data_IF_099666143448
#
_entry.id   IF_099666143448
#
_cell.length_a   1.000
_cell.length_b   1.000
_cell.length_c   1.000
_cell.angle_alpha   90.00
_cell.angle_beta   90.00
_cell.angle_gamma   90.00
#
_symmetry.space_group_name_H-M   'P 1'
#
loop_
_entity.id
_entity.type
_entity.pdbx_description
1 polymer ?
#
# COMPACT_ATOMS: atom_id res chain seq x y z
N UNK A 1 -43.24 -46.59 14.54
CA UNK A 1 -42.61 -45.31 15.05
C UNK A 1 -41.07 -45.08 14.83
N UNK A 2 -40.75 -46.25 14.86
CA UNK A 2 -38.70 -46.43 14.26
C UNK A 2 -38.48 -45.82 12.70
N UNK A 3 -39.78 -46.29 11.75
CA UNK A 3 -39.58 -46.10 10.45
C UNK A 3 -40.15 -44.21 10.04
N UNK A 4 -40.86 -43.44 10.93
CA UNK A 4 -40.58 -41.75 11.18
C UNK A 4 -39.65 -41.34 11.66
N UNK A 5 -38.76 -42.22 12.52
CA UNK A 5 -37.55 -41.65 12.88
C UNK A 5 -36.18 -41.61 11.80
N UNK A 6 -36.18 -42.88 11.27
CA UNK A 6 -35.34 -42.61 10.04
C UNK A 6 -35.60 -41.75 8.92
N UNK A 7 -36.93 -41.32 8.29
CA UNK A 7 -36.84 -40.37 7.82
C UNK A 7 -36.87 -39.38 7.73
N UNK A 8 -36.89 -38.92 9.05
CA UNK A 8 -36.89 -37.53 9.64
C UNK A 8 -34.95 -37.31 9.72
N UNK A 9 -34.29 -38.36 10.04
CA UNK A 9 -32.93 -38.78 10.13
C UNK A 9 -32.20 -38.17 8.87
N UNK A 10 -32.73 -38.95 7.77
CA UNK A 10 -32.38 -38.85 6.13
C UNK A 10 -32.36 -37.34 5.98
N UNK A 11 -33.93 -37.02 5.93
CA UNK A 11 -34.03 -35.57 5.46
C UNK A 11 -33.35 -34.70 6.23
N UNK A 12 -33.31 -34.49 7.22
CA UNK A 12 -32.34 -33.07 8.31
C UNK A 12 -30.73 -34.13 7.78
N UNK A 13 -30.31 -35.04 7.47
CA UNK A 13 -28.79 -35.27 6.89
C UNK A 13 -28.68 -34.39 4.88
N UNK A 14 -29.97 -34.99 4.52
CA UNK A 14 -29.64 -34.62 3.27
C UNK A 14 -30.08 -32.71 3.02
N UNK A 15 -30.49 -32.14 4.29
CA UNK A 15 -30.57 -30.40 4.03
C UNK A 15 -29.58 -30.06 4.66
N UNK A 16 -28.54 -30.67 5.31
CA UNK A 16 -27.36 -30.40 6.17
C UNK A 16 -26.22 -30.50 4.66
N UNK A 17 -26.51 -31.47 4.29
CA UNK A 17 -25.55 -31.75 3.50
C UNK A 17 -25.75 -30.89 2.22
N UNK A 18 -26.87 -30.68 1.68
CA UNK A 18 -27.11 -29.81 0.60
C UNK A 18 -26.51 -28.30 0.86
N UNK A 19 -27.02 -27.75 2.39
CA UNK A 19 -27.12 -26.29 3.02
C UNK A 19 -25.03 -26.27 2.57
N UNK A 20 -24.66 -27.71 3.56
CA UNK A 20 -22.55 -27.48 3.05
C UNK A 20 -22.08 -27.51 1.51
N UNK A 21 -22.99 -28.37 0.42
CA UNK A 21 -22.44 -28.79 -1.09
C UNK A 21 -22.72 -27.34 -1.62
N UNK A 22 -23.82 -26.70 -0.72
CA UNK A 22 -24.07 -24.78 -1.60
C UNK A 22 -23.04 -24.19 -1.24
N UNK A 23 -22.45 -24.40 0.38
CA UNK A 23 -21.16 -23.49 0.85
C UNK A 23 -20.18 -23.61 -0.24
N UNK A 24 -19.70 -25.11 0.03
CA UNK A 24 -18.42 -25.23 -1.07
C UNK A 24 -18.48 -24.91 -2.37
N UNK A 25 -20.12 -24.79 -3.29
CA UNK A 25 -20.29 -24.34 -4.70
C UNK A 25 -20.03 -23.02 -4.71
N UNK A 26 -20.41 -22.21 -3.55
CA UNK A 26 -20.11 -21.05 -3.67
C UNK A 26 -18.79 -20.29 -3.52
N UNK A 27 -17.89 -21.20 -3.67
CA UNK A 27 -16.52 -21.23 -3.09
C UNK A 27 -15.81 -20.61 -4.61
N UNK A 28 -16.48 -21.36 -5.59
CA UNK A 28 -15.89 -21.02 -7.50
C UNK A 28 -16.45 -19.92 -7.86
N UNK A 29 -17.54 -18.88 -7.34
CA UNK A 29 -18.10 -18.16 -8.14
C UNK A 29 -17.11 -17.02 -8.11
N UNK A 30 -16.68 -15.95 -8.44
CA UNK A 30 -16.77 -14.78 -8.69
C UNK A 30 -17.35 -14.09 -7.83
N UNK A 31 -16.74 -14.18 -6.73
CA UNK A 31 -18.16 -14.03 -5.10
C UNK A 31 -18.48 -12.60 -5.35
N UNK A 32 -19.50 -12.38 -5.68
CA UNK A 32 -20.39 -10.90 -4.56
C UNK A 32 -20.86 -11.54 -3.03
N UNK A 33 -19.60 -11.16 -2.23
CA UNK A 33 -20.22 -11.52 -0.78
C UNK A 33 -20.32 -10.07 -0.28
N UNK A 34 -21.55 -10.33 0.95
CA UNK A 34 -21.61 -9.32 1.93
C UNK A 34 -20.27 -9.27 2.66
N UNK A 35 -20.42 -7.97 3.15
CA UNK A 35 -19.54 -7.99 4.65
C UNK A 35 -19.55 -8.52 5.70
N UNK A 36 -20.87 -9.07 5.48
CA UNK A 36 -21.51 -9.72 6.78
C UNK A 36 -20.78 -11.40 6.67
N UNK A 37 -20.78 -11.92 5.16
CA UNK A 37 -20.91 -13.75 5.20
C UNK A 37 -19.30 -13.33 4.81
N UNK A 38 -18.43 -12.05 4.79
CA UNK A 38 -17.26 -11.86 4.56
C UNK A 38 -16.35 -12.43 6.23
N UNK A 39 -17.22 -11.55 7.16
CA UNK A 39 -16.70 -12.20 8.18
C UNK A 39 -17.34 -13.48 9.17
N UNK A 40 -18.25 -14.13 8.49
CA UNK A 40 -18.65 -14.97 8.82
C UNK A 40 -17.79 -16.10 8.30
N UNK A 41 -16.68 -16.34 7.28
CA UNK A 41 -15.46 -17.16 6.68
C UNK A 41 -14.60 -16.93 7.28
N UNK A 42 -14.67 -16.11 8.19
CA UNK A 42 -13.26 -15.32 9.88
C UNK A 42 -13.07 -17.32 10.16
N UNK A 43 -12.33 -17.94 10.73
CA UNK A 43 -12.11 -18.67 11.37
C UNK A 43 -12.04 -18.05 12.84
N UNK A 44 -12.13 -19.03 13.82
CA UNK A 44 -12.30 -19.10 15.23
C UNK A 44 -11.03 -18.10 15.84
N UNK A 45 -9.55 -18.13 15.38
CA UNK A 45 -8.25 -17.54 15.15
C UNK A 45 -8.56 -15.74 15.04
N UNK A 46 -9.73 -15.99 14.15
CA UNK A 46 -9.77 -14.51 13.32
C UNK A 46 -8.59 -14.26 12.40
N UNK A 47 -9.10 -15.48 11.31
CA UNK A 47 -8.03 -15.49 10.17
C UNK A 47 -8.79 -16.13 9.07
N UNK A 48 -8.27 -15.48 7.69
CA UNK A 48 -9.10 -16.00 6.33
C UNK A 48 -8.04 -15.95 5.38
N UNK A 49 -7.71 -16.75 4.60
CA UNK A 49 -7.16 -17.10 3.20
C UNK A 49 -7.71 -17.56 2.42
N UNK A 50 -8.05 -16.46 1.22
CA UNK A 50 -8.57 -16.13 -0.08
C UNK A 50 -8.02 -17.07 -0.97
N UNK A 51 -9.00 -18.26 -1.77
CA UNK A 51 -8.80 -18.97 -2.80
C UNK A 51 -9.42 -18.09 -4.06
N UNK A 52 -9.98 -17.27 -3.96
CA UNK A 52 -10.22 -16.68 -5.83
C UNK A 52 -10.23 -15.17 -4.82
N UNK A 53 -10.73 -14.57 -6.02
CA UNK A 53 -10.86 -13.14 -5.94
C UNK A 53 -12.64 -12.63 -5.75
N UNK A 54 -12.36 -11.90 -4.55
CA UNK A 54 -13.46 -11.79 -3.43
C UNK A 54 -14.14 -10.11 -3.93
N UNK A 55 -15.49 -9.78 -4.08
CA UNK A 55 -16.13 -8.24 -4.16
C UNK A 55 -16.94 -8.20 -2.88
N UNK A 56 -16.75 -7.34 -2.29
CA UNK A 56 -17.25 -7.12 -1.04
C UNK A 56 -18.52 -5.62 -1.37
N UNK A 57 -19.64 -6.14 -0.67
CA UNK A 57 -20.69 -5.42 -0.18
C UNK A 57 -20.95 -4.67 0.66
N UNK A 58 -21.63 -3.80 1.08
CA UNK A 58 -21.63 -2.83 2.40
C UNK A 58 -20.73 -2.71 2.87
N UNK A 59 -20.50 -1.97 4.12
CA UNK A 59 -19.58 -1.78 5.38
C UNK A 59 -19.07 -2.72 6.07
N UNK A 60 -17.41 -3.21 5.73
CA UNK A 60 -16.78 -3.85 6.48
C UNK A 60 -16.71 -3.08 8.06
N UNK A 61 -17.24 -3.40 9.17
CA UNK A 61 -16.89 -3.17 10.54
C UNK A 61 -16.08 -4.19 11.21
N UNK A 62 -14.46 -4.35 11.55
CA UNK A 62 -13.98 -5.04 12.04
C UNK A 62 -14.17 -4.51 13.09
N UNK A 63 -14.15 -4.97 14.44
CA UNK A 63 -14.07 -4.80 16.05
C UNK A 63 -13.82 -5.52 17.00
N UNK A 64 -13.17 -5.36 17.93
CA UNK A 64 -12.77 -5.95 19.18
C UNK A 64 -11.24 -7.47 19.22
N UNK A 65 -11.22 -7.76 17.66
CA UNK A 65 -10.71 -8.88 17.94
C UNK A 65 -9.42 -8.52 16.42
N UNK A 66 -8.46 -9.54 16.93
CA UNK A 66 -7.43 -9.36 16.03
C UNK A 66 -7.70 -10.28 14.53
N UNK A 67 -7.14 -9.73 13.68
CA UNK A 67 -7.76 -10.17 12.12
C UNK A 67 -6.42 -10.27 11.18
N UNK A 68 -6.33 -11.62 10.60
CA UNK A 68 -5.07 -11.84 9.72
C UNK A 68 -5.97 -12.12 8.81
N UNK A 69 -5.65 -11.20 7.20
CA UNK A 69 -6.85 -11.54 5.97
C UNK A 69 -5.97 -11.67 5.06
N UNK A 70 -4.97 -13.38 4.35
CA UNK A 70 -4.41 -13.02 3.48
C UNK A 70 -4.82 -13.15 2.05
N UNK A 71 -4.77 -12.37 1.19
CA UNK A 71 -5.04 -12.47 0.19
C UNK A 71 -4.90 -13.12 -0.79
N UNK A 72 -3.84 -14.28 -0.25
CA UNK A 72 -3.10 -15.36 -0.87
C UNK A 72 -3.16 -14.85 -2.49
N UNK A 73 -2.16 -14.06 -3.01
CA UNK A 73 -2.57 -13.19 -4.46
C UNK A 73 -3.74 -12.88 -5.11
N UNK A 74 -4.81 -13.20 -4.88
CA UNK A 74 -5.87 -12.49 -4.78
C UNK A 74 -6.39 -10.88 -4.79
N UNK A 75 -7.23 -10.69 -5.60
CA UNK A 75 -8.02 -9.18 -5.47
C UNK A 75 -9.30 -9.43 -4.06
N UNK A 76 -9.02 -8.45 -3.44
CA UNK A 76 -10.34 -8.12 -2.95
C UNK A 76 -11.01 -6.75 -2.96
N UNK A 77 -11.67 -6.49 -3.52
CA UNK A 77 -12.63 -5.29 -4.14
C UNK A 77 -13.94 -4.72 -3.62
N UNK A 78 -14.05 -3.68 -3.22
CA UNK A 78 -15.03 -3.04 -2.46
C UNK A 78 -15.76 -2.28 -3.59
N UNK A 79 -17.18 -2.73 -3.43
CA UNK A 79 -17.83 -2.12 -4.23
C UNK A 79 -18.07 -0.75 -3.36
N UNK A 80 -18.91 0.20 -4.84
CA UNK A 80 -18.77 2.22 -4.44
C UNK A 80 -19.53 2.58 -2.79
N UNK A 81 -20.26 1.15 -2.68
CA UNK A 81 -21.24 1.55 -1.09
C UNK A 81 -20.19 1.12 0.24
N UNK A 82 -19.18 0.25 -0.21
CA UNK A 82 -18.34 0.07 0.65
C UNK A 82 -17.22 0.92 1.92
N UNK A 83 -17.62 0.66 3.30
CA UNK A 83 -16.31 1.62 3.81
C UNK A 83 -16.05 0.51 4.51
N UNK A 84 -14.33 0.15 5.17
CA UNK A 84 -13.69 -0.55 5.93
C UNK A 84 -13.37 0.44 7.65
N UNK A 85 -13.74 0.25 8.39
CA UNK A 85 -13.97 0.66 9.98
C UNK A 85 -13.13 -0.40 10.69
N UNK A 86 -12.03 -0.18 11.38
CA UNK A 86 -11.15 -1.03 11.90
C UNK A 86 -11.75 -0.38 13.62
N UNK A 87 -12.07 -1.22 14.43
CA UNK A 87 -11.98 -0.63 16.00
C UNK A 87 -11.49 -1.81 17.11
N UNK A 88 -10.80 -1.24 17.98
CA UNK A 88 -10.24 -2.01 19.05
C UNK A 88 -9.66 -3.33 18.48
N UNK A 89 -9.32 -3.22 17.55
CA UNK A 89 -8.64 -4.42 16.64
C UNK A 89 -7.56 -4.00 15.78
N UNK A 90 -6.46 -5.21 16.24
CA UNK A 90 -5.76 -5.36 15.03
C UNK A 90 -5.65 -6.22 13.97
N UNK A 91 -6.03 -5.72 12.43
CA UNK A 91 -6.13 -6.12 11.26
C UNK A 91 -4.63 -6.02 10.23
N UNK A 92 -4.29 -7.19 9.65
CA UNK A 92 -3.89 -6.88 9.00
C UNK A 92 -4.25 -7.79 7.50
N UNK A 93 -3.82 -6.91 6.45
CA UNK A 93 -4.29 -7.67 5.20
C UNK A 93 -2.20 -7.80 4.46
N UNK A 94 -3.04 -9.29 3.92
CA UNK A 94 -1.61 -9.34 3.05
C UNK A 94 -1.68 -10.05 2.13
N UNK A 95 -0.26 -10.35 1.08
CA UNK A 95 -0.09 -10.90 0.00
C UNK A 95 -0.86 -10.52 -0.85
N UNK A 96 -1.66 -9.60 -1.43
CA UNK A 96 -2.73 -9.47 -2.63
C UNK A 96 -3.02 -7.81 -2.77
N UNK A 97 -3.75 -8.01 -3.54
CA UNK A 97 -4.60 -6.82 -3.93
C UNK A 97 -6.02 -6.07 -3.38
N UNK A 98 -5.72 -4.59 -2.83
CA UNK A 98 -7.19 -4.39 -2.51
C UNK A 98 -7.23 -3.45 -3.59
N UNK A 99 -8.73 -3.55 -4.24
CA UNK A 99 -9.21 -2.76 -5.23
C UNK A 99 -10.32 -1.87 -4.60
N UNK A 100 -10.11 -0.35 -4.20
CA UNK A 100 -11.14 0.49 -3.97
C UNK A 100 -11.91 1.60 -5.42
N UNK A 101 -11.26 0.57 -6.46
CA UNK A 101 -11.19 2.10 -7.88
C UNK A 101 -12.63 2.41 -7.90
N UNK A 102 -13.17 4.03 -8.28
CA UNK A 102 -14.67 4.66 -8.26
C UNK A 102 -15.25 4.40 -6.84
N UNK A 103 -14.62 3.73 -5.39
CA UNK A 103 -15.42 4.10 -4.50
C UNK A 103 -15.84 5.41 -4.37
N UNK A 104 -16.93 5.59 -3.46
CA UNK A 104 -17.65 6.70 -3.00
C UNK A 104 -17.71 7.09 -1.68
N UNK A 105 -17.08 7.07 -0.61
CA UNK A 105 -17.16 7.62 1.06
C UNK A 105 -18.29 7.84 0.62
N UNK A 106 -19.79 7.38 1.53
CA UNK A 106 -20.75 7.78 2.05
C UNK A 106 -20.57 9.04 3.35
N UNK A 107 -19.41 8.73 4.32
CA UNK A 107 -19.56 9.30 5.43
C UNK A 107 -18.27 10.07 5.29
N UNK A 108 -17.25 10.08 6.05
CA UNK A 108 -16.01 11.27 6.19
C UNK A 108 -15.11 10.98 5.19
N UNK A 109 -14.50 9.06 4.89
CA UNK A 109 -13.84 8.67 4.89
C UNK A 109 -14.05 7.15 4.27
N UNK A 110 -13.18 6.57 3.44
CA UNK A 110 -13.51 4.75 2.82
C UNK A 110 -12.46 4.08 3.72
N UNK A 111 -11.76 4.35 4.78
CA UNK A 111 -10.40 3.16 5.26
C UNK A 111 -10.67 4.21 6.45
N UNK A 112 -11.32 3.38 7.86
CA UNK A 112 -11.46 4.35 8.95
C UNK A 112 -10.25 3.19 9.79
N UNK A 113 -8.77 4.00 10.27
CA UNK A 113 -8.58 2.69 11.25
C UNK A 113 -8.58 3.15 12.80
N UNK A 114 -9.59 3.17 13.30
CA UNK A 114 -9.58 3.29 14.62
C UNK A 114 -11.23 4.41 14.82
N UNK A 115 -11.77 4.82 15.99
CA UNK A 115 -12.85 5.58 15.87
C UNK A 115 -12.55 6.66 16.75
N UNK A 116 -13.04 7.51 16.95
CA UNK A 116 -13.37 9.09 18.36
C UNK A 116 -13.34 8.34 19.92
N UNK A 117 -13.47 7.32 19.91
CA UNK A 117 -13.49 6.44 21.13
C UNK A 117 -12.48 5.26 21.09
N UNK A 118 -11.77 4.32 20.47
CA UNK A 118 -11.07 3.51 20.05
C UNK A 118 -9.98 3.71 19.15
N UNK A 119 -9.01 3.06 19.68
CA UNK A 119 -7.92 2.58 18.70
C UNK A 119 -7.74 1.37 18.31
N UNK A 120 -6.92 1.15 16.83
CA UNK A 120 -7.10 -0.03 16.03
C UNK A 120 -5.62 0.21 15.58
N UNK A 121 -5.02 -0.58 14.78
CA UNK A 121 -4.17 -1.01 14.03
C UNK A 121 -4.62 -1.92 12.71
N UNK A 122 -4.14 -1.05 11.52
CA UNK A 122 -4.06 -1.49 10.00
C UNK A 122 -3.05 -1.88 9.80
N UNK A 123 -2.16 -3.01 9.26
CA UNK A 123 -1.31 -3.23 8.79
C UNK A 123 -1.30 -3.57 6.71
N UNK A 124 -0.86 -3.06 6.35
CA UNK A 124 -0.65 -3.78 4.84
C UNK A 124 0.56 -4.53 4.24
N UNK A 125 0.48 -5.99 4.40
CA UNK A 125 2.07 -6.47 4.57
C UNK A 125 2.11 -6.89 2.96
N UNK A 126 2.99 -6.46 2.34
CA UNK A 126 3.20 -7.32 0.65
C UNK A 126 1.59 -6.83 -0.02
N UNK A 127 0.96 -5.86 0.32
CA UNK A 127 -0.21 -5.24 -0.27
C UNK A 127 -0.27 -4.49 -1.47
N UNK A 128 -0.65 -4.52 -2.51
CA UNK A 128 -1.36 -3.68 -3.31
C UNK A 128 -2.84 -2.78 -3.32
N UNK A 129 -2.24 -1.29 -2.92
CA UNK A 129 -3.84 -1.13 -2.63
C UNK A 129 -3.80 -0.01 -3.53
N UNK A 130 -5.19 0.00 -4.40
CA UNK A 130 -5.41 0.53 -5.75
C UNK A 130 -6.58 1.38 -5.31
N UNK A 131 -6.59 2.82 -5.36
CA UNK A 131 -8.00 4.04 -5.48
C UNK A 131 -7.90 4.64 -6.15
N UNK A 132 -8.14 4.42 -7.41
CA UNK A 132 -8.69 5.23 -8.80
C UNK A 132 -10.10 5.94 -8.57
N UNK A 133 -9.96 7.11 -9.14
CA UNK A 133 -11.22 7.87 -9.22
C UNK A 133 -12.13 7.85 -8.11
N UNK A 134 -11.87 7.88 -6.51
CA UNK A 134 -12.13 7.28 -5.17
C UNK A 134 -12.95 9.02 -5.34
N UNK A 135 -13.68 9.25 -4.68
CA UNK A 135 -14.35 10.15 -3.87
C UNK A 135 -14.96 10.22 -2.64
N UNK A 136 -14.16 10.49 -1.53
CA UNK A 136 -14.31 11.08 -0.39
C UNK A 136 -14.12 12.48 0.20
N UNK A 137 -15.12 12.93 1.07
CA UNK A 137 -15.13 14.58 1.49
C UNK A 137 -14.28 14.78 2.58
N UNK A 138 -13.29 13.78 2.98
CA UNK A 138 -12.70 13.84 4.46
C UNK A 138 -11.25 13.30 4.18
N UNK A 139 -11.28 11.40 3.90
CA UNK A 139 -9.79 11.40 3.24
C UNK A 139 -9.79 9.74 2.92
N UNK A 140 -9.37 9.73 2.01
CA UNK A 140 -9.29 8.06 1.86
C UNK A 140 -8.92 7.00 2.71
N UNK A 141 -8.30 7.22 3.63
CA UNK A 141 -7.31 6.67 4.78
C UNK A 141 -7.69 7.52 5.77
N UNK A 142 -8.56 7.49 6.86
CA UNK A 142 -8.32 7.98 8.15
C UNK A 142 -8.19 7.07 9.13
N UNK A 143 -6.74 7.88 10.03
CA UNK A 143 -5.93 7.23 11.18
C UNK A 143 -6.61 8.16 12.39
N UNK A 144 -7.48 7.65 13.25
CA UNK A 144 -7.95 8.17 14.61
C UNK A 144 -7.25 8.22 15.49
N UNK A 145 -7.11 9.21 16.49
CA UNK A 145 -6.77 9.07 17.58
C UNK A 145 -4.86 8.21 17.69
N UNK A 146 -4.30 7.26 18.74
CA UNK A 146 -3.86 6.44 18.87
C UNK A 146 -3.58 5.30 17.97
N UNK A 147 -4.46 5.30 16.92
CA UNK A 147 -4.11 3.97 16.06
C UNK A 147 -3.48 4.78 15.16
N UNK A 148 -2.79 3.19 14.43
CA UNK A 148 -1.97 3.20 13.84
C UNK A 148 -2.23 2.26 12.40
N UNK A 149 -1.54 3.04 11.38
CA UNK A 149 -1.70 2.36 10.07
C UNK A 149 0.13 1.84 9.70
N UNK A 150 0.32 1.34 9.27
CA UNK A 150 1.26 0.48 8.73
C UNK A 150 1.23 0.03 7.65
N UNK A 151 1.93 0.52 6.75
CA UNK A 151 2.25 -0.44 4.74
C UNK A 151 3.74 -0.76 4.90
N UNK A 152 3.90 -1.83 4.81
CA UNK A 152 5.76 -2.57 4.84
C UNK A 152 5.59 -3.96 3.89
N UNK A 153 6.95 -4.43 3.78
CA UNK A 153 7.40 -5.35 3.38
C UNK A 153 6.79 -4.78 1.64
N UNK A 154 7.11 -4.14 0.98
CA UNK A 154 6.78 -4.26 -0.36
C UNK A 154 5.81 -4.09 -0.97
N UNK A 155 4.55 -3.26 0.28
CA UNK A 155 3.83 -2.60 -0.44
C UNK A 155 3.39 -1.58 -1.19
N UNK A 156 2.31 -1.25 -1.91
CA UNK A 156 2.18 -0.26 -2.38
C UNK A 156 0.81 0.08 -2.75
N UNK A 157 1.04 1.27 -2.57
CA UNK A 157 -0.35 2.16 -2.38
C UNK A 157 -0.39 3.19 -3.16
N UNK A 158 -1.58 2.70 -4.43
CA UNK A 158 -1.51 4.27 -5.20
C UNK A 158 -3.11 4.91 -5.35
N UNK A 159 -3.56 6.35 -5.30
CA UNK A 159 -4.29 7.18 -5.10
C UNK A 159 -4.43 8.42 -6.32
N UNK A 160 -4.86 7.84 -7.05
CA UNK A 160 -4.75 8.78 -8.01
C UNK A 160 -6.59 8.95 -8.99
N UNK A 161 -6.57 10.54 -8.81
CA UNK A 161 -7.66 10.93 -9.67
C UNK A 161 -7.54 11.38 -11.10
N UNK A 162 -8.88 11.92 -11.56
CA UNK A 162 -8.70 12.49 -12.79
C UNK A 162 -9.01 14.06 -12.76
N UNK A 163 -9.21 14.34 -11.51
CA UNK A 163 -9.71 15.98 -11.26
C UNK A 163 -9.21 15.78 -9.49
N UNK A 164 -8.76 17.28 -8.86
CA UNK A 164 -7.98 17.30 -7.78
C UNK A 164 -9.87 17.31 -6.95
N UNK A 165 -9.79 16.26 -6.01
CA UNK A 165 -10.87 16.08 -4.87
C UNK A 165 -10.49 16.96 -3.56
N UNK A 166 -11.97 16.97 -3.24
CA UNK A 166 -12.00 17.78 -1.49
C UNK A 166 -11.27 16.80 -0.53
N UNK A 167 -10.97 15.99 -0.28
CA UNK A 167 -10.52 14.69 0.45
C UNK A 167 -8.57 14.75 0.37
N UNK A 168 -8.48 14.56 1.27
CA UNK A 168 -6.93 14.17 1.50
C UNK A 168 -6.83 12.74 1.25
N UNK A 169 -5.33 12.25 0.77
CA UNK A 169 -5.34 10.47 0.93
C UNK A 169 -5.58 9.75 2.11
N UNK A 170 -4.11 10.39 3.19
CA UNK A 170 -4.09 9.95 4.29
C UNK A 170 -4.45 10.82 5.64
N UNK A 171 -4.97 10.78 6.23
CA UNK A 171 -5.56 11.97 7.20
C UNK A 171 -5.32 11.39 8.55
N UNK A 172 -4.45 12.00 9.94
CA UNK A 172 -4.85 12.09 10.85
C UNK A 172 -5.61 12.47 11.39
N UNK A 173 -5.76 12.26 12.97
CA UNK A 173 -7.07 13.23 13.94
C UNK A 173 -6.27 14.51 14.24
N UNK A 174 -7.31 16.12 14.66
CA UNK A 174 -6.62 16.98 14.71
C UNK A 174 -6.04 16.53 16.50
N UNK A 175 -4.97 17.05 16.88
CA UNK A 175 -4.64 17.18 18.09
C UNK A 175 -3.99 15.75 18.89
N UNK A 176 -4.80 14.50 18.56
CA UNK A 176 -3.74 13.29 18.92
C UNK A 176 -3.61 12.73 17.79
N UNK A 177 -2.22 12.37 17.45
CA UNK A 177 -1.60 12.33 16.39
C UNK A 177 -1.58 10.31 16.56
N UNK A 178 -2.59 10.17 15.07
CA UNK A 178 -2.28 9.04 14.69
C UNK A 178 -1.44 8.43 14.13
N UNK A 179 -1.00 7.57 13.99
CA UNK A 179 0.72 6.65 13.61
C UNK A 179 0.28 6.37 12.14
N UNK A 180 1.50 6.65 11.26
CA UNK A 180 1.64 6.42 9.82
C UNK A 180 3.04 5.90 9.62
N UNK A 181 3.27 4.44 9.93
CA UNK A 181 4.38 3.91 9.08
C UNK A 181 4.37 3.39 7.82
N UNK A 182 5.70 3.61 6.92
CA UNK A 182 5.95 3.44 5.80
C UNK A 182 7.58 2.96 5.73
N UNK A 183 7.50 1.65 5.48
CA UNK A 183 8.67 0.75 5.66
C UNK A 183 8.91 -0.23 4.53
N UNK A 184 9.80 -0.20 3.70
CA UNK A 184 10.10 -0.78 2.93
C UNK A 184 9.19 -0.62 1.50
N UNK A 185 7.92 0.28 1.28
CA UNK A 185 7.31 0.98 0.55
C UNK A 185 7.23 1.93 -0.64
N UNK A 186 6.20 1.28 -1.12
CA UNK A 186 6.14 3.02 -2.29
C UNK A 186 4.61 3.23 -2.55
N UNK A 187 4.33 4.66 -2.05
CA UNK A 187 3.32 5.52 -2.51
C UNK A 187 3.21 6.15 -3.32
N UNK A 188 2.20 6.44 -3.95
CA UNK A 188 1.92 6.98 -5.32
C UNK A 188 0.41 7.88 -5.42
N UNK A 189 0.41 9.10 -4.76
CA UNK A 189 -0.97 9.82 -5.23
C UNK A 189 -0.53 11.05 -6.15
N UNK A 190 -1.65 10.93 -6.82
CA UNK A 190 -2.09 12.21 -8.11
C UNK A 190 -3.38 12.46 -7.96
N UNK A 191 -3.55 14.00 -8.16
CA UNK A 191 -4.33 14.87 -7.90
C UNK A 191 -5.63 14.80 -7.34
N UNK A 192 -4.95 14.33 -6.11
CA UNK A 192 -5.49 14.46 -4.77
C UNK A 192 -5.56 16.23 -3.90
N UNK A 193 -6.81 16.43 -2.80
CA UNK A 193 -6.83 17.64 -2.52
C UNK A 193 -5.59 17.93 -1.58
N UNK A 194 -5.00 16.94 -0.78
CA UNK A 194 -4.20 16.53 0.19
C UNK A 194 -3.43 15.34 -0.01
N UNK A 195 -2.07 15.09 0.08
CA UNK A 195 -1.33 14.04 0.11
C UNK A 195 -1.39 13.29 1.83
N UNK A 196 -0.62 14.08 2.75
CA UNK A 196 -1.12 13.65 3.97
C UNK A 196 -1.72 14.76 5.00
N UNK A 197 -2.32 14.44 6.06
CA UNK A 197 -2.60 16.18 7.15
C UNK A 197 -2.52 14.90 8.56
N UNK A 198 -1.71 16.07 9.17
CA UNK A 198 -1.38 16.10 9.98
C UNK A 198 -1.01 14.43 11.11
N UNK A 199 -0.35 13.99 12.14
CA UNK A 199 -0.39 12.99 12.38
C UNK A 199 1.45 12.40 12.73
N UNK A 200 1.43 11.33 13.10
CA UNK A 200 3.16 11.49 13.18
C UNK A 200 3.01 10.50 12.03
N UNK A 201 4.86 10.29 11.09
CA UNK A 201 4.44 9.90 9.78
C UNK A 201 6.16 9.36 10.22
N UNK A 202 6.15 8.62 9.70
CA UNK A 202 7.51 7.67 9.26
C UNK A 202 7.70 6.95 8.37
N UNK A 203 8.54 7.45 7.70
CA UNK A 203 8.57 6.90 6.29
C UNK A 203 10.53 6.12 5.91
N UNK A 204 10.46 5.32 6.14
CA UNK A 204 11.86 4.71 5.88
C UNK A 204 11.87 3.16 4.89
N UNK A 205 13.06 3.69 4.42
CA UNK A 205 13.49 2.67 3.25
C UNK A 205 12.14 2.48 2.06
N UNK A 206 11.54 4.39 1.81
CA UNK A 206 10.34 4.27 1.17
C UNK A 206 10.63 4.85 0.03
N UNK A 207 9.77 4.91 -1.14
CA UNK A 207 9.16 5.86 -1.47
C UNK A 207 7.94 6.64 -1.76
N UNK A 208 7.89 7.66 -1.82
CA UNK A 208 6.72 8.93 -1.61
C UNK A 208 6.27 9.69 -2.89
N UNK A 209 5.82 9.44 -3.63
CA UNK A 209 5.67 9.87 -4.80
C UNK A 209 3.75 11.11 -5.08
N UNK A 210 3.94 12.14 -5.11
CA UNK A 210 3.20 12.97 -4.76
C UNK A 210 2.70 14.11 -5.99
N UNK A 211 1.87 14.03 -6.86
CA UNK A 211 1.58 14.92 -8.25
C UNK A 211 0.67 15.54 -8.32
N UNK A 212 0.41 17.04 -8.79
CA UNK A 212 -0.48 18.03 -8.69
C UNK A 212 -1.61 17.65 -7.69
N UNK A 213 -0.78 18.01 -6.56
CA UNK A 213 -1.77 17.77 -5.16
C UNK A 213 -2.47 19.09 -5.25
N UNK A 214 -3.42 19.47 -4.79
CA UNK A 214 -3.86 21.36 -3.62
C UNK A 214 -2.55 21.41 -2.79
N UNK A 215 -2.49 20.18 -2.02
CA UNK A 215 -1.44 20.34 -1.17
C UNK A 215 -0.56 19.41 -0.74
N UNK A 216 0.46 19.21 -0.64
CA UNK A 216 1.33 17.67 -0.35
C UNK A 216 1.49 17.08 0.90
N UNK A 217 1.91 18.14 1.85
CA UNK A 217 2.39 17.72 3.30
C UNK A 217 1.27 18.58 4.11
N UNK A 218 0.06 18.71 5.11
CA UNK A 218 0.09 19.71 5.13
C UNK A 218 -0.09 19.64 7.19
N UNK A 219 0.55 20.13 7.85
CA UNK A 219 0.19 20.74 9.41
C UNK A 219 -1.44 21.77 8.96
N UNK A 220 -2.37 21.31 9.93
CA UNK A 220 -3.48 21.91 10.09
C UNK A 220 -3.90 22.63 11.34
N UNK A 221 -3.28 22.15 12.08
CA UNK A 221 -3.34 22.63 13.74
C UNK A 221 -2.34 22.12 14.47
N UNK A 222 -0.70 21.92 13.80
CA UNK A 222 0.41 21.47 14.76
C UNK A 222 0.39 20.23 15.14
N UNK A 223 -0.24 19.42 14.21
CA UNK A 223 -0.46 17.84 14.63
C UNK A 223 0.38 17.31 14.21
N UNK A 224 1.74 17.60 12.82
CA UNK A 224 2.66 16.85 12.35
C UNK A 224 3.64 16.81 12.59
N UNK A 225 4.21 15.68 12.95
CA UNK A 225 5.58 15.31 13.37
C UNK A 225 5.90 13.90 12.03
N UNK A 226 7.02 14.53 11.40
CA UNK A 226 7.39 13.82 9.76
C UNK A 226 9.13 13.50 10.23
N UNK A 227 9.14 12.12 9.97
CA UNK A 227 10.48 11.41 9.89
C UNK A 227 10.48 10.70 8.30
N UNK A 228 11.59 11.37 7.29
CA UNK A 228 11.60 10.71 6.56
C UNK A 228 13.33 10.16 6.76
N UNK A 229 13.22 8.59 6.77
CA UNK A 229 14.91 8.08 6.46
C UNK A 229 15.23 6.80 5.60
N UNK A 230 16.18 7.05 5.45
CA UNK A 230 16.64 6.58 4.04
C UNK A 230 15.94 6.12 3.26
N UNK A 231 15.05 7.52 2.87
CA UNK A 231 13.67 7.67 1.66
C UNK A 231 13.65 9.12 0.70
N UNK A 232 12.86 8.22 -0.20
CA UNK A 232 12.72 9.61 -1.27
C UNK A 232 11.72 10.24 -1.35
N UNK A 233 11.20 11.23 -0.95
CA UNK A 233 9.76 11.92 -0.92
C UNK A 233 9.88 12.81 -1.83
N UNK A 234 8.97 12.43 -2.88
CA UNK A 234 8.78 13.49 -4.08
C UNK A 234 7.82 14.35 -4.35
N UNK A 235 7.26 15.85 -4.37
CA UNK A 235 6.06 16.32 -4.37
C UNK A 235 6.06 17.67 -5.15
N UNK A 236 5.75 16.95 -6.29
CA UNK A 236 5.75 17.75 -7.52
C UNK A 236 4.26 18.48 -8.44
N UNK A 237 4.69 19.73 -8.47
CA UNK A 237 3.27 20.51 -9.17
C UNK A 237 2.40 20.38 -8.42
N UNK A 238 2.51 20.68 -7.34
CA UNK A 238 1.25 20.99 -6.45
C UNK A 238 0.59 22.47 -6.85
N UNK A 239 -0.37 22.72 -6.40
CA UNK A 239 -1.18 23.57 -6.85
C UNK A 239 -0.88 24.79 -5.68
N UNK A 240 -1.20 24.71 -4.73
CA UNK A 240 -0.38 24.93 -3.71
C UNK A 240 0.56 25.41 -2.55
N UNK A 241 1.27 24.18 -1.92
CA UNK A 241 2.31 23.64 -1.21
C UNK A 241 2.79 22.21 -1.23
N UNK A 242 4.00 22.36 -1.13
CA UNK A 242 4.34 20.83 -0.97
C UNK A 242 4.84 20.51 -0.06
N UNK A 243 4.79 21.47 1.33
CA UNK A 243 4.95 20.97 2.40
C UNK A 243 4.40 22.72 3.16
N UNK A 244 3.78 22.21 4.60
CA UNK A 244 3.27 23.43 5.34
C UNK A 244 3.56 22.76 6.78
N UNK A 245 4.14 23.38 7.40
CA UNK A 245 4.42 23.25 8.87
C UNK A 245 4.01 24.32 9.93
N UNK A 246 3.36 24.18 10.50
CA UNK A 246 2.38 25.19 11.55
C UNK A 246 3.04 24.54 13.40
N UNK A 247 4.31 24.81 13.71
CA UNK A 247 4.31 24.32 14.89
C UNK A 247 5.43 23.16 15.30
N UNK A 248 5.54 22.88 14.15
CA UNK A 248 5.94 21.14 14.06
C UNK A 248 7.48 20.98 13.71
N UNK A 249 8.09 19.83 14.20
CA UNK A 249 9.58 19.34 13.00
C UNK A 249 9.39 18.20 12.24
N UNK A 250 10.22 18.54 11.58
CA UNK A 250 10.47 17.61 10.35
C UNK A 250 11.37 17.28 10.27
N UNK A 251 12.27 16.10 10.32
CA UNK A 251 13.64 15.68 10.09
C UNK A 251 13.66 14.81 8.66
N UNK A 252 14.72 14.72 7.98
CA UNK A 252 15.26 13.79 6.82
C UNK A 252 16.74 13.35 7.44
N UNK A 253 16.97 12.39 7.26
CA UNK A 253 18.09 11.84 7.71
C UNK A 253 18.85 10.37 6.46
N UNK A 254 19.62 9.77 6.76
CA UNK A 254 20.32 8.65 6.54
C UNK A 254 19.95 8.49 5.02
N UNK A 255 20.87 9.37 4.14
CA UNK A 255 20.26 9.79 2.98
C UNK A 255 19.35 9.83 2.00
N UNK A 256 18.29 10.38 2.83
CA UNK A 256 17.01 11.07 2.52
C UNK A 256 17.38 11.64 1.29
N UNK A 257 16.29 11.65 0.11
CA UNK A 257 16.61 12.59 -1.12
C UNK A 257 14.35 13.27 -0.89
N UNK A 258 14.68 14.20 -0.81
CA UNK A 258 13.42 15.09 -0.56
C UNK A 258 13.57 16.04 -1.96
N UNK A 259 12.42 15.86 -2.98
CA UNK A 259 12.35 17.41 -3.63
C UNK A 259 10.81 17.52 -3.42
N UNK A 260 10.66 18.88 -3.40
CA UNK A 260 9.46 19.85 -3.09
C UNK A 260 9.76 20.98 -4.14
N UNK A 261 9.63 20.65 -5.33
CA UNK A 261 9.69 21.38 -7.01
C UNK A 261 8.29 21.35 -7.62
N UNK A 262 8.50 22.52 -8.28
CA UNK A 262 7.70 23.62 -8.85
C UNK A 262 5.95 23.10 -8.58
N UNK A 263 6.08 23.71 -6.92
CA UNK A 263 4.52 24.03 -6.56
C UNK A 263 4.52 25.94 -7.09
N UNK A 264 2.59 25.87 -6.72
CA UNK A 264 2.03 27.23 -7.58
C UNK A 264 2.61 27.88 -6.73
N UNK A 265 1.95 28.28 -5.63
CA UNK A 265 2.44 29.01 -4.71
C UNK A 265 3.71 29.41 -3.96
N UNK A 266 4.15 28.05 -3.03
CA UNK A 266 5.23 27.96 -2.67
C UNK A 266 5.91 26.55 -2.18
N UNK A 267 6.91 25.93 -2.34
CA UNK A 267 7.27 25.05 -2.05
C UNK A 267 7.52 24.33 -0.19
N UNK A 268 7.79 25.20 0.25
CA UNK A 268 7.76 25.14 2.05
C UNK A 268 6.96 26.25 2.26
N UNK A 269 6.21 26.22 3.40
CA UNK A 269 4.98 27.30 3.96
C UNK A 269 5.21 26.86 5.21
N UNK A 270 5.88 28.15 6.28
CA UNK A 270 6.10 28.10 7.88
C UNK A 270 5.13 29.03 8.31
N UNK A 271 3.85 28.78 8.93
CA UNK A 271 2.89 29.29 9.31
C UNK A 271 2.99 29.75 10.77
N UNK A 272 4.32 29.17 11.53
CA UNK A 272 4.44 29.49 12.97
C UNK A 272 5.52 28.44 13.37
N UNK A 273 6.79 28.95 14.28
CA UNK A 273 7.74 28.62 14.61
C UNK A 273 7.93 27.03 14.64
N UNK A 274 8.02 26.34 13.61
CA UNK A 274 8.26 25.04 13.23
C UNK A 274 9.50 24.98 12.46
N UNK A 275 10.51 23.53 12.65
CA UNK A 275 12.20 23.17 12.40
C UNK A 275 12.07 22.40 11.13
N UNK A 276 12.98 22.45 10.04
CA UNK A 276 13.13 21.25 9.37
C UNK A 276 14.54 20.82 9.39
N UNK A 277 14.83 20.02 10.03
CA UNK A 277 16.12 19.07 10.27
C UNK A 277 16.77 18.39 9.10
N UNK A 278 18.13 18.74 8.50
CA UNK A 278 18.69 18.08 7.63
C UNK A 278 20.11 17.49 7.50
N UNK A 279 20.17 16.30 7.95
CA UNK A 279 21.22 15.72 8.03
C UNK A 279 22.37 16.08 7.46
N UNK A 280 23.65 15.34 7.36
CA UNK A 280 24.72 15.84 6.74
C UNK A 280 24.41 14.70 5.37
N UNK A 281 23.76 13.68 5.34
CA UNK A 281 23.78 12.40 4.20
C UNK A 281 22.98 12.85 3.76
N UNK A 282 21.50 13.97 4.01
CA UNK A 282 19.97 13.43 2.96
C UNK A 282 20.25 15.18 2.22
N UNK A 283 19.78 15.55 0.90
CA UNK A 283 19.41 16.35 0.23
C UNK A 283 18.26 16.37 0.57
N UNK A 284 17.66 18.39 0.77
CA UNK A 284 16.38 18.69 0.23
C UNK A 284 16.37 19.81 -0.60
N UNK A 285 15.84 19.72 -1.63
CA UNK A 285 15.56 20.36 -3.03
C UNK A 285 14.11 21.26 -2.97
N UNK A 286 14.63 22.26 -2.82
CA UNK A 286 13.00 23.50 -2.78
C UNK A 286 13.59 25.02 -3.50
N UNK A 287 12.52 25.37 -4.29
CA UNK A 287 12.61 26.87 -4.85
C UNK A 287 12.19 27.53 -3.79
N UNK A 288 11.23 27.78 -3.21
CA UNK A 288 10.13 28.83 -2.94
C UNK A 288 9.58 28.89 -1.61
N UNK A 289 9.71 29.41 -0.26
CA UNK A 289 9.42 29.28 0.71
C UNK A 289 8.65 31.11 0.94
N UNK A 290 7.60 30.44 1.93
CA UNK A 290 6.86 31.67 2.10
C UNK A 290 6.77 31.37 3.87
N UNK A 291 7.03 32.93 4.64
CA UNK A 291 6.69 32.91 5.60
C UNK A 291 5.74 33.40 6.36
N UNK A 292 4.77 33.11 7.23
CA UNK A 292 3.74 33.67 7.57
C UNK A 292 3.72 34.57 8.59
N UNK A 293 2.70 35.71 8.96
CA UNK A 293 3.06 36.61 9.70
C UNK A 293 4.22 36.09 11.15
N UNK A 294 3.59 35.32 11.61
CA UNK A 294 3.83 35.03 13.16
C UNK A 294 5.68 34.67 12.67
N UNK A 295 5.92 34.42 11.92
CA UNK A 295 7.25 33.85 11.81
C UNK A 295 7.94 34.70 10.28
N UNK A 296 7.47 35.87 10.31
CA UNK A 296 7.74 37.04 9.49
C UNK A 296 9.10 37.83 9.89
N UNK A 297 10.19 37.87 9.33
CA UNK A 297 11.47 38.54 9.95
C UNK A 297 12.30 37.19 10.59
N UNK A 298 12.13 35.88 11.05
CA UNK A 298 12.84 35.19 10.98
C UNK A 298 14.07 34.48 10.26
N UNK A 299 15.52 34.46 10.10
CA UNK A 299 16.15 34.40 9.21
C UNK A 299 15.93 32.22 8.82
N UNK A 300 16.23 32.08 7.50
CA UNK A 300 15.57 30.77 6.92
C UNK A 300 16.63 29.42 7.51
N UNK A 301 17.78 29.94 8.16
CA UNK A 301 18.44 29.16 8.88
C UNK A 301 17.97 28.84 10.01
N UNK A 302 17.67 29.61 10.81
CA UNK A 302 16.52 29.26 12.03
C UNK A 302 15.43 28.15 12.21
N UNK A 303 15.03 28.19 11.04
CA UNK A 303 13.74 27.38 10.41
C UNK A 303 14.29 25.92 9.46
N UNK A 304 15.25 25.92 8.79
CA UNK A 304 16.04 24.87 8.33
C UNK A 304 17.12 24.49 8.65
N UNK A 305 17.68 23.54 9.08
CA UNK A 305 18.97 23.41 10.16
C UNK A 305 19.40 22.08 9.21
N UNK A 306 20.34 22.88 8.19
CA UNK A 306 21.40 21.78 7.79
C UNK A 306 22.67 21.69 7.94
N UNK A 307 23.48 20.47 8.28
CA UNK A 307 24.77 20.77 8.40
C UNK A 307 25.77 21.04 6.83
N UNK A 308 24.97 20.85 5.39
CA UNK A 308 25.67 21.17 4.17
C UNK A 308 25.45 22.08 3.99
N UNK A 309 24.13 22.85 4.41
CA UNK A 309 23.61 24.11 3.18
C UNK A 309 23.43 25.10 4.19
N UNK A 310 23.41 26.65 3.41
CA UNK A 310 22.90 27.60 3.81
C UNK A 310 21.97 28.01 3.28
N UNK A 311 20.81 28.66 3.48
CA UNK A 311 19.57 29.35 2.83
C UNK A 311 19.33 30.40 2.95
N UNK A 312 18.72 31.14 1.61
CA UNK A 312 19.13 32.36 1.85
C UNK A 312 17.75 32.98 1.17
N UNK A 313 16.69 33.75 1.92
CA UNK A 313 15.37 34.07 1.43
C UNK A 313 15.32 35.80 0.66
N UNK A 314 15.06 36.00 -0.60
CA UNK A 314 14.64 37.27 -1.42
C UNK A 314 13.44 37.50 -0.63
N UNK A 315 13.21 38.69 -0.95
CA UNK A 315 11.55 39.93 -0.60
C UNK A 315 10.56 39.03 -1.64
N UNK A 316 10.54 37.95 -2.61
CA UNK A 316 9.63 37.46 -3.34
C UNK A 316 9.62 36.08 -2.72
N UNK A 317 10.22 36.02 -1.95
CA UNK A 317 10.17 34.43 -1.01
C UNK A 317 10.94 32.92 -1.98
N UNK A 318 11.82 33.50 -2.98
CA UNK A 318 12.45 33.01 -3.48
C UNK A 318 14.12 32.46 -2.80
N UNK A 319 14.40 31.07 -2.80
CA UNK A 319 15.38 30.46 -1.74
C UNK A 319 17.04 29.94 -2.49
N UNK A 320 17.86 30.94 -2.10
CA UNK A 320 19.08 30.32 -2.86
C UNK A 320 20.02 29.58 -1.70
N UNK A 321 20.44 28.50 -2.58
CA UNK A 321 21.04 26.94 -1.36
C UNK A 321 22.37 27.80 -2.04
N UNK A 322 23.32 27.87 -0.76
CA UNK A 322 24.91 27.49 -0.60
C UNK A 322 25.19 26.77 -0.02
N UNK A 323 26.09 25.77 -0.57
CA UNK A 323 27.03 24.53 0.04
C UNK A 323 27.74 25.33 1.14
N UNK A 324 27.75 25.10 2.06
CA UNK A 324 28.86 24.86 3.35
C UNK A 324 30.10 24.81 3.01
N UNK A 325 31.34 25.49 3.50
CA UNK A 325 32.57 25.05 3.05
C UNK A 325 32.71 23.75 3.81
N UNK A 326 32.86 22.36 3.10
CA UNK A 326 32.86 21.66 3.95
C UNK A 326 34.21 21.13 4.86
N UNK A 327 34.14 20.83 6.12
CA UNK A 327 35.57 20.78 7.02
C UNK A 327 36.77 19.92 5.59
N UNK A 328 37.23 20.64 5.15
CA UNK A 328 38.41 20.32 4.56
C UNK A 328 38.83 19.37 5.31
N UNK A 329 39.10 18.06 5.03
CA UNK A 329 40.03 16.94 6.30
C UNK A 329 41.20 17.47 5.70
N UNK A 330 41.91 17.55 6.72
CA UNK A 330 43.36 18.39 6.37
C UNK A 330 44.06 16.98 6.12
N UNK A 331 44.97 17.14 4.70
CA UNK A 331 45.42 16.15 4.05
C UNK A 331 46.25 15.51 5.37
N UNK A 332 46.32 14.11 5.74
CA UNK A 332 46.56 13.86 6.92
C UNK A 332 48.15 13.79 6.56
N UNK A 333 48.89 14.43 8.14
CA UNK A 333 50.67 14.18 7.51
C UNK A 333 50.88 12.98 6.45
N UNK A 334 51.56 13.20 5.43
CA UNK A 334 52.15 12.40 4.91
C UNK A 334 53.31 11.61 5.78
N UNK A 335 53.28 10.91 5.94
CA UNK A 335 54.03 9.98 6.87
C UNK A 335 55.21 10.23 5.75
N UNK A 336 56.43 10.32 6.62
CA UNK A 336 58.09 10.51 5.69
C UNK A 336 58.28 9.13 5.54
N UNK A 337 58.84 8.86 3.86
CA UNK A 337 58.88 7.76 3.76
C UNK A 337 59.97 7.14 4.43
N UNK A 338 59.35 6.02 4.62
CA UNK A 338 60.75 4.84 5.92
C UNK A 338 61.80 4.95 5.00
N UNK A 339 63.08 5.06 5.84
CA UNK A 339 64.46 4.88 4.49
C UNK A 339 64.44 3.17 3.90
N UNK A 340 64.79 3.54 2.83
CA UNK A 340 65.28 3.20 2.04
C UNK A 340 65.82 1.74 1.95
N UNK A 341 65.66 0.23 2.86
CA UNK A 341 66.23 -0.68 2.67
C UNK A 341 66.63 -1.19 1.72
N UNK A 342 68.53 -1.96 1.49
CA UNK A 342 69.00 -1.67 0.61
C UNK A 342 68.50 -3.26 -0.28
N UNK A 343 68.50 -3.18 -1.45
CA UNK A 343 68.07 -4.08 -1.85
C UNK A 343 68.87 -5.51 -2.12
N UNK A 344 68.66 -6.75 -1.08
CA UNK A 344 68.91 -8.25 -1.00
C UNK A 344 69.69 -9.05 -2.71
N UNK A 345 70.11 -10.14 -2.82
CA UNK A 345 70.51 -10.28 -4.36
C UNK A 345 70.05 -11.21 -4.94
N UNK A 346 69.71 -11.10 -6.02
CA UNK A 346 69.01 -12.22 -7.26
C UNK A 346 69.32 -13.71 -6.77
N UNK A 347 68.17 -14.04 -7.49
CA UNK A 347 68.40 -15.57 -7.70
C UNK A 347 68.13 -15.91 -9.35
N UNK A 348 68.53 -16.42 -9.95
CA UNK A 348 68.44 -16.86 -11.14
C UNK A 348 66.90 -17.77 -11.60
N UNK A 349 66.65 -17.85 -12.86
CA UNK A 349 65.59 -18.25 -13.26
C UNK A 349 65.13 -19.35 -13.89
N UNK A 350 64.36 -20.17 -13.35
CA UNK A 350 64.24 -21.72 -13.50
C UNK A 350 63.18 -21.74 -14.57
N UNK A 351 63.36 -22.45 -15.22
CA UNK A 351 62.65 -23.03 -16.90
C UNK A 351 61.55 -22.84 -17.47
N UNK A 352 61.03 -22.75 -18.50
CA UNK A 352 60.08 -22.84 -20.02
C UNK A 352 59.43 -23.63 -19.64
N UNK A 353 58.61 -24.16 -19.76
CA UNK A 353 57.44 -25.37 -20.33
C UNK A 353 55.92 -24.50 -21.16
N UNK A 354 55.96 -24.33 -22.58
CA UNK A 354 54.72 -23.90 -23.45
C UNK A 354 54.83 -24.91 -24.06
N UNK A 355 53.96 -25.48 -25.23
CA UNK A 355 52.56 -24.89 -25.72
C UNK A 355 51.93 -26.13 -26.32
N UNK A 356 50.45 -25.55 -26.24
CA UNK A 356 49.48 -26.29 -27.35
C UNK A 356 48.18 -25.67 -27.50
N UNK A 357 47.48 -24.81 -28.06
CA UNK A 357 46.71 -25.08 -29.20
C UNK A 357 45.87 -25.89 -29.15
N UNK A 358 44.80 -25.42 -29.86
CA UNK A 358 44.01 -25.20 -30.94
C UNK A 358 42.56 -24.38 -30.93
N UNK A 359 42.44 -24.11 -31.66
CA UNK A 359 41.25 -24.03 -32.81
C UNK A 359 39.80 -23.66 -31.79
N UNK A 360 38.89 -22.31 -32.19
CA UNK A 360 38.57 -21.97 -33.77
C UNK A 360 37.13 -22.07 -33.61
N UNK A 361 36.14 -21.65 -34.20
CA UNK A 361 34.76 -21.40 -34.38
C UNK A 361 34.04 -20.38 -34.07
N UNK A 362 33.82 -19.40 -34.88
CA UNK A 362 32.75 -18.46 -34.81
C UNK A 362 31.90 -19.08 -35.95
N UNK A 363 30.67 -18.26 -35.28
CA UNK A 363 29.62 -18.37 -36.69
C UNK A 363 28.30 -16.88 -36.32
N UNK A 364 28.67 -15.79 -36.94
CA UNK A 364 27.93 -14.68 -37.41
C UNK A 364 26.49 -15.28 -38.20
N UNK A 365 25.38 -15.71 -37.49
CA UNK A 365 24.31 -15.18 -39.05
C UNK A 365 23.09 -13.99 -37.99
N UNK A 366 22.99 -13.13 -38.73
CA UNK A 366 21.63 -12.22 -38.57
C UNK A 366 20.64 -12.65 -39.86
N UNK A 367 19.15 -12.44 -39.87
CA UNK A 367 17.89 -12.83 -39.49
C UNK A 367 17.30 -13.53 -40.39
N UNK A 368 15.92 -13.88 -39.98
CA UNK A 368 14.75 -14.37 -40.89
C UNK A 368 13.17 -14.21 -39.95
N UNK A 369 12.96 -14.01 -40.87
CA UNK A 369 10.98 -13.38 -41.19
C UNK A 369 10.66 -14.82 -41.20
N UNK A 370 9.25 -14.69 -40.69
CA UNK A 370 8.02 -15.04 -41.56
C UNK A 370 7.69 -16.45 -40.69
N UNK A 371 6.52 -15.88 -40.56
CA UNK A 371 5.04 -16.63 -40.88
C UNK A 371 4.33 -17.48 -39.37
N UNK A 372 3.59 -17.32 -39.56
CA UNK A 372 2.11 -17.66 -39.42
C UNK A 372 1.50 -19.00 -39.53
N UNK A 373 0.93 -19.90 -38.30
CA UNK A 373 0.14 -20.91 -38.89
C UNK A 373 -0.63 -20.63 -37.33
N UNK A 374 -1.67 -20.65 -37.11
CA UNK A 374 -2.90 -20.43 -36.38
C UNK A 374 -3.25 -22.05 -36.11
N UNK A 375 -2.54 -22.79 -35.29
CA UNK A 375 -3.59 -23.77 -34.83
C UNK A 375 -4.53 -23.32 -33.39
N UNK A 376 -5.77 -23.69 -33.49
CA UNK A 376 -6.61 -23.49 -32.13
C UNK A 376 -6.70 -24.58 -31.37
N UNK A 377 -5.89 -24.71 -30.37
CA UNK A 377 -5.51 -25.75 -29.50
C UNK A 377 -7.07 -25.33 -28.14
N UNK A 378 -7.44 -26.21 -28.38
CA UNK A 378 -8.58 -26.40 -27.69
C UNK A 378 -8.27 -26.85 -26.13
N UNK A 379 -8.77 -25.50 -25.31
CA UNK A 379 -8.45 -25.55 -24.14
C UNK A 379 -9.01 -26.68 -23.41
N UNK A 380 -8.92 -27.54 -22.43
CA UNK A 380 -8.75 -28.90 -21.78
C UNK A 380 -9.95 -28.20 -20.92
N UNK A 381 -11.21 -29.14 -21.59
CA UNK A 381 -12.69 -28.47 -20.27
C UNK A 381 -12.36 -28.87 -18.57
N UNK A 382 -12.47 -27.83 -17.95
CA UNK A 382 -12.72 -27.48 -16.58
C UNK A 382 -12.96 -28.09 -15.60
N UNK A 383 -13.10 -28.27 -14.75
CA UNK A 383 -13.62 -29.42 -13.47
C UNK A 383 -15.21 -28.96 -14.05
N UNK A 384 -15.66 -27.74 -13.97
CA UNK A 384 -16.99 -26.49 -13.89
C UNK A 384 -17.85 -26.96 -14.85
N UNK A 385 -17.42 -27.59 -16.32
CA UNK A 385 -18.52 -28.75 -16.93
C UNK A 385 -19.01 -30.07 -16.27
N UNK A 386 -17.81 -30.45 -15.63
CA UNK A 386 -18.31 -32.33 -15.04
C UNK A 386 -18.84 -31.83 -14.04
N UNK A 387 -19.00 -30.54 -13.08
CA UNK A 387 -19.87 -30.23 -12.05
C UNK A 387 -21.57 -30.00 -12.40
N UNK A 388 -21.36 -29.47 -13.50
CA UNK A 388 -22.52 -28.98 -14.14
C UNK A 388 -23.61 -29.94 -14.53
N UNK A 389 -23.05 -31.03 -14.45
CA UNK A 389 -23.55 -32.05 -15.10
C UNK A 389 -23.88 -32.95 -14.47
N UNK A 390 -22.82 -33.25 -13.10
CA UNK A 390 -23.43 -34.05 -11.82
C UNK A 390 -24.54 -33.57 -10.85
N UNK A 391 -24.48 -32.09 -10.95
CA UNK A 391 -25.44 -30.81 -10.51
C UNK A 391 -27.09 -31.62 -11.11
N UNK A 392 -27.43 -31.27 -12.68
CA UNK A 392 -28.10 -31.82 -13.07
C UNK A 392 -28.83 -33.05 -13.38
N UNK A 393 -28.02 -33.92 -13.16
CA UNK A 393 -28.16 -35.68 -12.43
C UNK A 393 -28.57 -35.11 -11.14
N UNK A 394 -28.28 -34.91 -10.13
CA UNK A 394 -28.80 -34.89 -8.78
C UNK A 394 -30.28 -34.72 -8.67
N UNK A 395 -30.40 -33.17 -9.25
CA UNK A 395 -31.79 -32.51 -9.21
C UNK A 395 -32.71 -33.34 -10.41
N UNK A 396 -32.27 -34.23 -10.88
CA UNK A 396 -33.75 -34.93 -11.59
C UNK A 396 -33.69 -35.79 -11.19
N UNK A 397 -32.85 -36.88 -9.95
CA UNK A 397 -32.99 -37.89 -9.83
C UNK A 397 -34.07 -37.59 -8.15
N UNK A 398 -33.67 -36.34 -7.75
CA UNK A 398 -34.46 -36.08 -6.49
C UNK A 398 -36.10 -35.42 -7.02
N UNK A 399 -35.90 -34.89 -8.00
CA UNK A 399 -37.42 -34.54 -8.16
C UNK A 399 -38.04 -35.64 -9.00
N UNK A 400 -37.57 -36.50 -9.67
CA UNK A 400 -38.02 -37.95 -10.00
C UNK A 400 -38.51 -38.37 -8.64
N UNK A 401 -37.57 -38.35 -7.64
CA UNK A 401 -37.97 -39.83 -6.75
C UNK A 401 -39.10 -39.04 -5.78
N UNK A 402 -39.55 -37.34 -5.78
CA UNK A 402 -40.30 -36.57 -5.20
C UNK A 402 -41.48 -37.26 -5.83
N UNK A 403 -41.51 -36.53 -7.03
CA UNK A 403 -42.70 -37.14 -7.82
C UNK A 403 -43.47 -38.49 -7.90
N UNK A 404 -42.49 -39.40 -7.74
CA UNK A 404 -42.70 -40.67 -7.82
C UNK A 404 -43.57 -40.68 -6.09
N UNK A 405 -42.46 -40.27 -5.26
CA UNK A 405 -43.33 -40.69 -3.93
C UNK A 405 -44.67 -40.32 -3.40
N UNK A 406 -44.86 -38.99 -4.22
CA UNK A 406 -46.12 -38.27 -4.04
C UNK A 406 -47.20 -38.92 -4.95
N UNK A 407 -46.59 -39.96 -6.01
CA UNK A 407 -48.05 -40.40 -6.46
C UNK A 407 -48.12 -41.71 -6.12
N UNK A 408 -47.38 -42.02 -5.57
CA UNK A 408 -48.02 -43.81 -4.58
C UNK A 408 -48.52 -43.52 -3.23
N UNK A 409 -47.92 -42.13 -2.70
CA UNK A 409 -48.94 -42.28 -1.44
C UNK A 409 -50.36 -41.43 -1.88
N UNK A 410 -50.47 -40.98 -3.34
CA UNK A 410 -52.40 -40.85 -3.31
C UNK A 410 -52.71 -42.30 -3.95
N UNK A 411 -52.14 -43.18 -4.27
CA UNK A 411 -52.50 -44.96 -4.65
C UNK A 411 -52.76 -45.12 -3.57
N UNK A 412 -52.20 -44.92 -2.17
CA UNK A 412 -52.86 -45.30 -0.85
C UNK A 412 -53.57 -44.77 -0.40
N UNK A 413 -54.11 -43.72 -0.52
CA UNK A 413 -55.28 -42.87 0.05
C UNK A 413 -56.57 -43.86 -0.69
N UNK A 414 -56.52 -44.17 -1.57
CA UNK A 414 -57.89 -44.49 -2.50
C UNK A 414 -58.26 -45.59 -2.37
N UNK A 415 -57.38 -46.82 -1.24
CA UNK A 415 -57.96 -48.00 -1.09
C UNK A 415 -58.57 -47.97 0.93
#
# INVERSE_FOLDING_TARGET
MKKHLLKGLISIFTVCMMSKIMAFANDTVEGYMTSTEFLEEINENGEITLDADVTLSGSLKIDAKDYIIDLNGHTLTFTTDTNLFTNNANVTFKNGTMNLDGIKGNADTILGVGDYGSSANLTLDKVELQANNYTSPYALIYVYNDSVLNVENNSVLTAKNEKSLSGGVIKSSNGQAGKINITDSTLNFENAARGFVDGTINIKNSTVNMKGLSNGINSSTGGLNLTVDNSKLTITGSIGRALTLDGTTVSFKNNSVIDFSNSLVSDIMFKSQGKIEVDKSSELNFKKVKLDEAVKGTELNDLIISENYEYQLDDKGNVTITQKPGDVEQPGDTEQPGDTEQPGDTEQPGDVENPSDTNNGGITTTPGTENDTTTTDKLPVTGVEKLAYLFVGIVTITVGGLVWFTSESRKLRRK
#
